data_IF_373537005992
#
_entry.id   IF_373537005992
#
_cell.length_a   1.000
_cell.length_b   1.000
_cell.length_c   1.000
_cell.angle_alpha   90.00
_cell.angle_beta   90.00
_cell.angle_gamma   90.00
#
_symmetry.space_group_name_H-M   'P 1'
#
loop_
_entity.id
_entity.type
_entity.pdbx_description
1 polymer ?
#
# COMPACT_ATOMS: atom_id res chain seq x y z
N UNK A 1 59.94 10.13 -10.04
CA UNK A 1 60.94 11.28 -10.62
C UNK A 1 60.29 12.09 -11.70
N UNK A 2 60.42 13.24 -11.34
CA UNK A 2 60.44 14.37 -12.16
C UNK A 2 59.16 14.67 -12.75
N UNK A 3 58.64 15.78 -11.76
CA UNK A 3 58.80 17.01 -12.03
C UNK A 3 57.53 17.58 -13.14
N UNK A 4 56.55 18.46 -12.02
CA UNK A 4 56.40 20.56 -11.97
C UNK A 4 56.60 21.05 -13.66
N UNK A 5 55.65 21.68 -14.08
CA UNK A 5 55.49 23.07 -14.28
C UNK A 5 54.37 23.30 -14.41
N UNK A 6 54.24 24.92 -13.36
CA UNK A 6 53.32 26.10 -13.60
C UNK A 6 54.41 26.64 -14.46
N UNK A 7 53.79 27.79 -15.09
CA UNK A 7 53.45 28.85 -14.65
C UNK A 7 52.01 30.10 -15.06
N UNK A 8 51.26 30.79 -13.98
CA UNK A 8 51.93 31.79 -13.20
C UNK A 8 51.84 33.15 -14.79
N UNK A 9 51.05 34.01 -15.11
CA UNK A 9 51.19 35.78 -14.87
C UNK A 9 49.96 36.08 -15.52
N UNK A 10 48.87 36.94 -14.24
CA UNK A 10 49.19 37.70 -13.92
C UNK A 10 48.52 38.88 -14.90
N UNK A 11 47.74 40.05 -14.32
CA UNK A 11 47.31 41.22 -13.97
C UNK A 11 47.04 42.24 -15.66
N UNK A 12 45.59 42.86 -15.20
CA UNK A 12 45.96 43.88 -15.72
C UNK A 12 44.29 44.54 -15.35
N UNK A 13 44.36 45.67 -14.53
CA UNK A 13 43.34 46.40 -13.70
C UNK A 13 43.31 47.26 -15.01
N UNK A 14 42.21 47.69 -15.17
CA UNK A 14 41.04 49.09 -15.75
C UNK A 14 40.41 50.26 -14.77
N UNK A 15 40.30 50.93 -13.51
CA UNK A 15 39.40 51.49 -13.45
C UNK A 15 39.23 53.31 -14.39
N UNK A 16 37.88 53.24 -13.88
CA UNK A 16 37.18 54.63 -14.14
C UNK A 16 35.53 54.42 -14.79
N UNK A 17 34.61 54.95 -13.94
CA UNK A 17 34.42 56.17 -14.19
C UNK A 17 32.89 56.09 -13.11
N UNK A 18 32.57 57.23 -12.26
CA UNK A 18 31.28 57.28 -12.11
C UNK A 18 30.42 57.93 -13.32
N UNK A 19 29.31 57.42 -12.64
CA UNK A 19 27.77 57.97 -13.50
C UNK A 19 26.73 57.83 -12.13
N UNK A 20 26.53 58.92 -11.47
CA UNK A 20 25.13 59.09 -10.64
C UNK A 20 23.92 59.36 -11.85
N UNK A 21 22.99 58.02 -11.29
CA UNK A 21 21.85 58.88 -12.17
C UNK A 21 20.54 57.49 -11.25
N UNK A 22 20.02 58.36 -10.33
CA UNK A 22 18.74 57.58 -10.19
C UNK A 22 17.72 57.36 -11.25
N UNK A 23 17.26 56.27 -11.50
CA UNK A 23 16.28 55.73 -11.72
C UNK A 23 15.53 54.84 -11.22
N UNK A 24 14.17 54.99 -10.12
CA UNK A 24 13.07 53.77 -9.90
C UNK A 24 12.81 52.99 -10.90
N UNK A 25 13.25 52.09 -11.10
CA UNK A 25 12.38 51.02 -11.39
C UNK A 25 11.74 49.69 -10.83
N UNK A 26 10.61 49.71 -10.39
CA UNK A 26 9.74 48.35 -10.94
C UNK A 26 10.27 47.53 -9.80
N UNK A 27 9.60 47.06 -8.44
CA UNK A 27 9.27 45.87 -7.55
C UNK A 27 7.81 45.79 -8.51
N UNK A 28 7.82 44.62 -9.52
CA UNK A 28 6.63 44.13 -9.92
C UNK A 28 7.07 42.70 -10.55
N UNK A 29 8.02 42.06 -10.18
CA UNK A 29 7.53 40.81 -11.24
C UNK A 29 8.02 39.64 -10.47
N UNK A 30 7.88 39.49 -9.07
CA UNK A 30 7.87 38.54 -7.51
C UNK A 30 6.55 38.38 -7.28
N UNK A 31 5.43 38.53 -8.30
CA UNK A 31 3.87 38.53 -8.13
C UNK A 31 3.39 37.56 -8.73
N UNK A 32 3.59 37.56 -10.13
CA UNK A 32 3.68 36.26 -11.02
C UNK A 32 3.87 35.02 -11.25
N UNK A 33 5.33 34.75 -10.39
CA UNK A 33 5.52 33.48 -10.31
C UNK A 33 5.52 32.77 -8.97
N UNK A 34 4.60 33.19 -8.34
CA UNK A 34 3.95 32.88 -6.81
C UNK A 34 2.63 32.56 -7.34
N UNK A 35 2.09 32.78 -8.24
CA UNK A 35 0.59 32.93 -8.86
C UNK A 35 0.64 32.12 -9.57
N UNK A 36 1.57 31.29 -10.28
CA UNK A 36 1.96 30.32 -11.23
C UNK A 36 2.06 28.97 -10.62
N UNK A 37 2.56 29.02 -9.56
CA UNK A 37 2.67 28.14 -8.75
C UNK A 37 1.94 27.64 -8.27
N UNK A 38 1.59 29.01 -7.35
CA UNK A 38 0.15 28.11 -6.69
C UNK A 38 -1.15 27.61 -7.87
N UNK A 39 -1.02 28.14 -8.68
CA UNK A 39 -2.33 28.13 -9.75
C UNK A 39 -1.96 26.57 -10.18
N UNK A 40 -0.61 26.12 -10.64
CA UNK A 40 -0.12 24.83 -10.65
C UNK A 40 -0.26 23.66 -9.68
N UNK A 41 -0.28 24.16 -8.72
CA UNK A 41 -0.18 23.30 -6.84
C UNK A 41 -1.83 22.93 -6.95
N UNK A 42 -2.35 23.88 -6.94
CA UNK A 42 -4.14 24.22 -7.18
C UNK A 42 -4.48 23.24 -7.96
N UNK A 43 -4.43 23.37 -9.34
CA UNK A 43 -4.98 22.30 -10.38
C UNK A 43 -4.14 20.74 -10.38
N UNK A 44 -2.81 20.63 -9.99
CA UNK A 44 -2.37 19.43 -9.23
C UNK A 44 -3.69 18.68 -8.60
N UNK A 45 -3.80 19.57 -7.47
CA UNK A 45 -4.43 19.05 -5.92
C UNK A 45 -5.93 18.59 -6.59
N UNK A 46 -6.39 19.61 -7.34
CA UNK A 46 -8.03 19.45 -7.94
C UNK A 46 -7.89 18.18 -8.79
N UNK A 47 -6.59 17.97 -9.57
CA UNK A 47 -6.45 16.71 -10.61
C UNK A 47 -6.29 15.48 -9.74
N UNK A 48 -5.91 15.42 -8.66
CA UNK A 48 -5.55 14.44 -7.67
C UNK A 48 -6.87 14.29 -6.55
N UNK A 49 -7.56 15.27 -6.61
CA UNK A 49 -8.94 15.11 -5.77
C UNK A 49 -10.15 14.27 -6.99
N UNK A 50 -9.69 14.61 -8.07
CA UNK A 50 -10.72 14.09 -9.22
C UNK A 50 -10.94 12.76 -9.28
N UNK A 51 -9.48 12.08 -8.91
CA UNK A 51 -9.69 10.65 -8.77
C UNK A 51 -9.54 9.82 -7.96
N UNK A 52 -10.00 10.50 -7.03
CA UNK A 52 -10.75 9.20 -5.82
C UNK A 52 -12.45 8.85 -6.49
N UNK A 53 -11.99 7.69 -6.46
CA UNK A 53 -13.45 7.57 -6.56
C UNK A 53 -14.71 7.41 -5.51
N UNK A 54 -15.81 8.20 -5.50
CA UNK A 54 -16.69 8.78 -4.74
C UNK A 54 -17.40 7.98 -3.87
N UNK A 55 -17.57 6.52 -4.83
CA UNK A 55 -18.03 5.54 -3.87
C UNK A 55 -17.35 4.86 -2.98
N UNK A 56 -15.98 5.29 -2.56
CA UNK A 56 -15.19 4.87 -1.51
C UNK A 56 -14.92 5.54 -0.47
N UNK A 57 -15.13 4.93 0.38
CA UNK A 57 -15.62 5.08 2.33
C UNK A 57 -14.07 4.72 3.25
N UNK A 58 -14.10 5.46 4.29
CA UNK A 58 -13.73 5.18 5.45
C UNK A 58 -14.11 4.37 6.29
N UNK A 59 -13.52 3.15 6.92
CA UNK A 59 -13.91 2.52 7.77
C UNK A 59 -14.09 3.21 8.98
N UNK A 60 -14.70 2.54 10.07
CA UNK A 60 -15.18 3.29 10.72
C UNK A 60 -14.79 2.64 12.45
N UNK A 61 -14.80 3.02 13.32
CA UNK A 61 -14.64 2.49 14.57
C UNK A 61 -15.59 1.40 14.50
N UNK A 62 -14.54 0.16 15.12
CA UNK A 62 -15.38 -1.33 15.27
C UNK A 62 -15.57 -1.89 13.88
N UNK A 63 -15.47 -1.52 12.59
CA UNK A 63 -15.42 -2.24 10.99
C UNK A 63 -14.65 -3.71 11.75
N UNK A 64 -15.49 -4.34 10.92
CA UNK A 64 -14.70 -5.78 10.68
C UNK A 64 -14.35 -6.06 9.59
N UNK A 65 -13.38 -7.23 9.34
CA UNK A 65 -13.23 -7.44 8.28
C UNK A 65 -14.04 -8.56 7.61
N UNK A 66 -14.38 -8.40 6.15
CA UNK A 66 -15.63 -9.26 6.02
C UNK A 66 -15.02 -10.61 5.72
N UNK A 67 -14.19 -11.17 5.24
CA UNK A 67 -13.73 -12.31 5.08
C UNK A 67 -13.10 -12.97 6.44
N UNK A 68 -12.81 -12.47 7.65
CA UNK A 68 -12.28 -13.51 8.76
C UNK A 68 -12.73 -12.48 10.18
N UNK A 69 -13.49 -11.93 9.79
CA UNK A 69 -14.11 -10.72 11.54
C UNK A 69 -12.78 -10.13 12.21
N UNK A 70 -11.87 -9.94 11.74
CA UNK A 70 -11.25 -9.19 12.65
C UNK A 70 -11.12 -7.68 12.38
N UNK A 71 -10.20 -6.76 13.18
CA UNK A 71 -10.41 -5.61 13.04
C UNK A 71 -9.86 -4.59 11.83
N UNK A 72 -10.77 -4.16 11.35
CA UNK A 72 -10.26 -3.51 10.26
C UNK A 72 -9.47 -1.72 10.51
N UNK A 73 -8.09 -1.78 10.56
CA UNK A 73 -7.69 -0.74 10.68
C UNK A 73 -8.13 0.91 10.02
N UNK A 74 -8.09 1.67 11.23
CA UNK A 74 -8.37 3.34 10.66
C UNK A 74 -6.99 3.63 9.57
N UNK A 75 -7.47 4.90 9.13
CA UNK A 75 -6.30 5.55 8.20
C UNK A 75 -5.12 5.49 9.37
N UNK A 76 -5.23 6.08 10.29
CA UNK A 76 -4.52 6.96 11.46
C UNK A 76 -4.09 5.78 12.35
N UNK A 77 -4.35 4.72 12.52
CA UNK A 77 -4.14 3.70 13.27
C UNK A 77 -2.64 2.78 12.93
N UNK A 78 -1.99 2.62 13.79
CA UNK A 78 -0.96 1.40 13.32
C UNK A 78 -1.66 0.36 12.61
N UNK A 79 -0.75 0.45 11.39
CA UNK A 79 -1.21 -1.11 10.73
C UNK A 79 -2.73 -0.49 9.55
N UNK A 80 -2.96 0.94 9.69
CA UNK A 80 -3.97 1.49 8.90
C UNK A 80 -3.67 0.82 7.29
N UNK A 81 -2.43 1.20 6.75
CA UNK A 81 -1.82 0.83 5.68
C UNK A 81 -2.21 -0.53 4.84
N UNK A 82 -2.50 -1.07 5.86
CA UNK A 82 -2.75 -2.24 5.12
C UNK A 82 -4.14 -2.59 5.28
N UNK A 83 -5.04 -1.79 5.96
CA UNK A 83 -6.41 -2.11 5.70
C UNK A 83 -6.73 -1.72 4.11
N UNK A 84 -7.74 -2.65 3.51
CA UNK A 84 -7.98 -2.53 2.50
C UNK A 84 -9.41 -2.69 2.14
N UNK A 85 -10.48 -2.41 0.75
CA UNK A 85 -11.46 -2.45 0.56
C UNK A 85 -11.86 -2.55 -1.11
N UNK A 86 -13.41 -2.81 -1.30
CA UNK A 86 -13.64 -3.74 -2.12
C UNK A 86 -14.95 -2.71 -2.82
N UNK A 87 -15.13 -2.45 -4.14
CA UNK A 87 -16.56 -1.91 -4.62
C UNK A 87 -16.75 -3.46 -4.81
N UNK A 88 -18.04 -3.91 -4.78
CA UNK A 88 -18.32 -4.99 -5.34
C UNK A 88 -19.60 -4.90 -6.62
N UNK A 89 -20.27 -5.80 -7.11
CA UNK A 89 -20.70 -5.52 -8.43
C UNK A 89 -22.53 -5.19 -8.33
N UNK A 90 -22.49 -5.20 -7.09
CA UNK A 90 -24.33 -3.97 -6.52
C UNK A 90 -23.65 -2.82 -5.94
N UNK A 91 -22.71 -2.30 -5.84
CA UNK A 91 -22.42 -1.25 -5.37
C UNK A 91 -22.22 -0.72 -4.29
N UNK A 92 -22.09 -2.13 -3.43
CA UNK A 92 -21.35 -2.12 -1.75
C UNK A 92 -20.12 -1.85 -1.71
N UNK A 93 -19.94 -1.03 -0.62
CA UNK A 93 -18.68 -1.30 -0.09
C UNK A 93 -18.45 -2.36 1.31
N UNK A 94 -17.28 -3.51 0.68
CA UNK A 94 -16.53 -4.08 1.51
C UNK A 94 -15.18 -3.65 2.23
N UNK A 95 -15.17 -3.91 3.64
CA UNK A 95 -13.64 -4.09 3.94
C UNK A 95 -12.79 -5.19 4.66
N UNK A 96 -11.52 -4.98 4.18
CA UNK A 96 -10.95 -6.13 4.69
C UNK A 96 -9.49 -5.02 5.68
N UNK A 97 -8.91 -6.60 6.58
CA UNK A 97 -7.59 -5.82 7.22
C UNK A 97 -6.37 -5.86 6.47
N UNK A 98 -6.66 -6.74 5.22
CA UNK A 98 -5.52 -7.27 5.05
C UNK A 98 -5.90 -7.94 3.16
N UNK A 99 -4.68 -7.46 1.80
CA UNK A 99 -5.05 -8.06 1.04
C UNK A 99 -5.33 -9.50 1.09
N UNK A 100 -5.17 -10.43 1.81
CA UNK A 100 -4.57 -11.61 1.48
C UNK A 100 -6.13 -12.02 1.89
N UNK A 101 -6.94 -11.04 2.80
CA UNK A 101 -8.49 -11.22 3.13
C UNK A 101 -9.24 -11.02 1.70
N UNK A 102 -9.28 -9.43 0.94
CA UNK A 102 -10.26 -9.47 0.10
C UNK A 102 -9.70 -10.30 -1.00
N UNK A 103 -8.72 -10.60 -1.33
CA UNK A 103 -7.97 -11.74 -2.53
C UNK A 103 -9.25 -13.30 -2.33
N UNK A 104 -9.36 -13.47 -0.94
CA UNK A 104 -9.83 -15.20 -0.46
C UNK A 104 -11.12 -14.62 -0.50
N UNK A 105 -11.74 -13.28 -0.21
CA UNK A 105 -12.96 -13.08 -0.43
C UNK A 105 -13.69 -13.51 -1.66
N UNK A 106 -13.04 -12.79 -2.52
CA UNK A 106 -13.19 -12.93 -4.45
C UNK A 106 -13.59 -14.78 -4.66
N UNK A 107 -12.15 -15.46 -4.52
CA UNK A 107 -12.51 -16.65 -4.32
C UNK A 107 -13.79 -17.13 -3.74
N UNK A 108 -13.68 -17.37 -2.27
CA UNK A 108 -14.98 -17.40 -1.80
C UNK A 108 -16.03 -17.61 -2.25
N UNK A 109 -16.47 -16.14 -2.61
CA UNK A 109 -17.57 -15.94 -2.98
C UNK A 109 -17.95 -16.40 -4.52
N UNK A 110 -16.91 -16.21 -5.65
CA UNK A 110 -17.09 -16.25 -6.69
C UNK A 110 -17.09 -15.01 -7.50
N UNK A 111 -16.77 -14.18 -7.10
CA UNK A 111 -16.76 -12.59 -6.62
C UNK A 111 -15.44 -11.84 -8.01
N UNK A 112 -15.99 -11.05 -8.71
CA UNK A 112 -15.01 -10.26 -9.04
C UNK A 112 -15.15 -8.47 -9.00
N UNK A 113 -14.36 -8.25 -7.83
CA UNK A 113 -14.72 -6.67 -6.94
C UNK A 113 -13.63 -5.65 -7.52
N UNK A 114 -13.82 -4.24 -8.21
CA UNK A 114 -12.97 -3.41 -7.90
C UNK A 114 -12.44 -2.81 -6.39
N UNK A 115 -11.04 -2.92 -6.68
CA UNK A 115 -10.23 -3.31 -5.61
C UNK A 115 -9.12 -2.07 -5.13
N UNK A 116 -9.45 -1.47 -3.93
CA UNK A 116 -9.13 -0.32 -3.34
C UNK A 116 -7.58 -1.03 -2.12
N UNK A 117 -6.29 -0.12 -1.98
CA UNK A 117 -5.39 -0.67 -0.99
C UNK A 117 -5.16 1.45 -0.74
N UNK A 118 -4.44 1.47 0.39
CA UNK A 118 -4.20 2.09 0.61
C UNK A 118 -2.63 2.68 0.24
N UNK A 119 -2.48 3.99 -0.22
CA UNK A 119 -0.85 4.25 -0.25
C UNK A 119 -0.13 4.29 1.09
N UNK A 120 0.90 3.96 1.05
CA UNK A 120 1.73 3.32 2.12
C UNK A 120 2.14 5.03 2.38
N UNK A 121 2.46 6.47 1.82
CA UNK A 121 2.81 7.72 2.02
C UNK A 121 1.56 8.24 2.90
N UNK A 122 0.80 8.25 2.26
CA UNK A 122 -0.16 9.45 1.94
C UNK A 122 -1.31 8.92 2.75
N UNK A 123 -1.74 7.55 2.70
CA UNK A 123 -2.64 6.13 3.99
C UNK A 123 -3.79 6.51 2.54
N UNK A 124 -3.94 7.36 1.71
CA UNK A 124 -5.37 7.60 0.63
C UNK A 124 -5.29 6.61 0.07
N UNK A 125 -6.68 5.99 -0.74
CA UNK A 125 -7.42 5.17 -1.23
C UNK A 125 -6.65 5.12 -2.54
N UNK A 126 -6.15 4.47 -3.23
CA UNK A 126 -5.78 4.21 -4.50
C UNK A 126 -6.55 2.66 -5.12
N UNK A 127 -6.56 2.12 -6.52
CA UNK A 127 -7.00 1.16 -7.39
C UNK A 127 -6.00 0.52 -7.45
N UNK A 128 -5.97 -0.99 -7.13
CA UNK A 128 -4.74 -1.59 -7.08
C UNK A 128 -4.08 -1.75 -7.96
N UNK A 129 -4.87 -1.92 -9.30
CA UNK A 129 -4.36 -2.06 -10.65
C UNK A 129 -3.22 -0.89 -10.79
N UNK A 130 -3.49 0.41 -10.28
CA UNK A 130 -2.83 1.77 -10.47
C UNK A 130 -1.69 2.17 -9.40
N UNK A 131 -1.27 1.12 -8.18
CA UNK A 131 -0.62 1.22 -7.37
C UNK A 131 0.38 0.22 -7.47
N UNK A 132 2.11 0.53 -7.62
CA UNK A 132 3.01 -0.15 -7.40
C UNK A 132 3.34 -1.11 -5.86
N UNK A 133 3.16 -2.28 -6.19
CA UNK A 133 2.67 -3.66 -5.14
C UNK A 133 4.68 -3.50 -4.72
N UNK A 134 4.97 -3.55 -3.35
CA UNK A 134 6.21 -4.00 -2.72
C UNK A 134 5.67 -4.97 -1.57
N UNK A 135 6.45 -5.88 -1.64
CA UNK A 135 6.78 -6.88 -0.83
C UNK A 135 7.63 -6.59 0.01
N UNK A 136 7.46 -6.89 1.34
CA UNK A 136 8.42 -6.50 2.80
C UNK A 136 8.18 -7.16 3.93
N UNK A 137 9.08 -7.10 4.69
CA UNK A 137 9.24 -7.73 6.25
C UNK A 137 8.53 -7.20 7.41
N UNK A 138 7.53 -5.99 6.77
CA UNK A 138 6.29 -5.54 7.85
C UNK A 138 5.41 -6.67 7.94
N UNK A 139 5.07 -6.40 9.48
CA UNK A 139 3.94 -7.09 9.62
C UNK A 139 2.70 -6.56 9.95
N UNK A 140 1.96 -7.24 8.85
CA UNK A 140 0.82 -7.09 8.62
C UNK A 140 -0.57 -7.92 9.06
N UNK A 141 -1.84 -7.50 9.39
CA UNK A 141 -2.65 -7.69 10.18
C UNK A 141 -2.78 -9.68 10.09
N UNK A 142 -2.87 -9.53 8.71
CA UNK A 142 -2.61 -11.65 8.05
C UNK A 142 -1.08 -11.84 7.89
N UNK A 143 -0.24 -11.22 7.97
CA UNK A 143 1.05 -11.56 7.80
C UNK A 143 1.60 -11.70 6.26
N UNK A 144 0.77 -10.73 5.52
CA UNK A 144 1.25 -10.60 4.02
C UNK A 144 2.52 -9.81 3.45
N UNK A 145 2.20 -8.70 4.27
CA UNK A 145 3.64 -8.06 4.35
C UNK A 145 3.94 -6.90 3.45
N UNK A 146 2.43 -6.54 2.21
CA UNK A 146 1.87 -5.98 1.04
C UNK A 146 2.04 -4.07 1.58
N UNK A 147 2.64 -3.78 0.76
CA UNK A 147 2.42 -2.41 0.79
C UNK A 147 2.22 -1.65 -0.24
N UNK A 148 1.99 -0.56 -1.06
CA UNK A 148 1.55 0.09 -2.23
C UNK A 148 1.91 1.69 -2.32
N UNK A 149 1.82 1.96 -3.29
CA UNK A 149 3.04 3.54 -3.86
C UNK A 149 1.53 3.22 -4.88
N UNK A 150 1.32 4.57 -4.98
CA UNK A 150 0.78 5.51 -6.19
C UNK A 150 1.79 5.95 -7.52
N UNK A 151 3.18 6.41 -6.48
CA UNK A 151 3.94 6.77 -7.23
C UNK A 151 5.29 5.97 -7.58
N UNK A 152 5.51 5.29 -8.44
CA UNK A 152 6.46 4.02 -8.65
C UNK A 152 8.43 4.92 -7.99
N UNK A 153 8.44 6.02 -8.33
CA UNK A 153 9.38 6.43 -7.58
C UNK A 153 9.59 6.36 -5.84
N UNK A 154 8.42 6.40 -5.29
CA UNK A 154 8.49 6.19 -4.17
C UNK A 154 8.67 5.02 -3.86
N UNK A 155 7.93 3.84 -4.41
CA UNK A 155 8.38 2.50 -4.53
C UNK A 155 9.64 2.08 -4.67
N UNK A 156 10.64 2.75 -5.95
CA UNK A 156 12.07 2.24 -5.73
C UNK A 156 12.53 3.05 -4.56
N UNK A 157 12.40 4.31 -4.13
CA UNK A 157 13.14 4.65 -3.10
C UNK A 157 13.05 3.66 -1.66
N UNK A 158 11.76 3.29 -1.07
CA UNK A 158 11.54 2.28 -0.49
C UNK A 158 12.49 1.35 -0.55
N UNK A 159 12.53 0.43 -1.80
CA UNK A 159 13.14 -0.78 -2.16
C UNK A 159 14.76 -0.47 -1.71
N UNK A 160 14.93 0.35 -2.54
CA UNK A 160 16.42 0.75 -2.16
C UNK A 160 16.64 1.04 -0.66
N UNK A 161 15.81 1.79 0.61
CA UNK A 161 16.62 1.37 1.75
C UNK A 161 16.09 0.32 2.74
N UNK A 162 15.41 -0.64 1.79
CA UNK A 162 15.02 -1.81 2.53
C UNK A 162 15.30 -3.03 1.52
N UNK A 163 17.04 -3.64 1.49
CA UNK A 163 16.86 -4.38 0.96
C UNK A 163 16.75 -5.88 0.42
N UNK A 164 15.37 -6.32 1.73
CA UNK A 164 14.26 -7.46 1.67
C UNK A 164 13.59 -7.38 0.63
N UNK A 165 12.66 -5.75 0.52
CA UNK A 165 11.73 -5.39 -0.39
C UNK A 165 11.89 -5.96 -1.70
N UNK A 166 10.80 -5.93 -2.48
CA UNK A 166 10.71 -6.03 -4.07
C UNK A 166 9.43 -5.66 -4.23
N UNK A 167 9.28 -5.38 -5.53
CA UNK A 167 7.99 -5.39 -6.43
C UNK A 167 7.71 -6.45 -6.61
N UNK A 168 6.02 -6.81 -6.37
CA UNK A 168 5.02 -7.79 -6.36
C UNK A 168 3.85 -7.31 -7.61
N UNK A 169 3.24 -8.79 -8.20
CA UNK A 169 2.56 -8.50 -8.71
C UNK A 169 0.86 -8.93 -7.65
N UNK A 170 0.26 -8.51 -8.16
CA UNK A 170 -1.39 -8.90 -7.78
C UNK A 170 -1.75 -10.13 -7.85
N UNK A 171 -1.57 -10.98 -9.27
CA UNK A 171 -1.90 -12.11 -9.63
C UNK A 171 -0.90 -13.16 -8.38
N UNK A 172 0.52 -12.87 -7.86
CA UNK A 172 1.06 -13.79 -7.11
C UNK A 172 0.27 -13.75 -5.90
N UNK A 173 -0.29 -12.91 -5.74
CA UNK A 173 -0.80 -12.25 -3.98
C UNK A 173 -2.05 -13.25 -4.29
N UNK A 174 -3.03 -13.38 -5.58
CA UNK A 174 -3.73 -14.54 -5.56
C UNK A 174 -3.23 -15.93 -5.66
N UNK A 175 -2.54 -16.05 -6.15
CA UNK A 175 -2.01 -17.49 -6.33
C UNK A 175 -1.65 -18.21 -4.77
N UNK A 176 -1.00 -17.96 -4.36
CA UNK A 176 -0.01 -17.59 -2.58
C UNK A 176 -1.82 -17.45 -1.72
N UNK A 177 -2.56 -16.58 -2.10
CA UNK A 177 -3.99 -16.83 -1.32
C UNK A 177 -4.61 -17.86 -1.54
N UNK A 178 -4.76 -18.23 -2.92
CA UNK A 178 -5.81 -20.14 -3.24
C UNK A 178 -4.57 -20.65 -2.33
N UNK A 179 -3.51 -20.97 -2.57
CA UNK A 179 -2.73 -21.92 -2.33
C UNK A 179 -2.73 -22.04 -0.39
N UNK A 180 -2.56 -20.98 -0.03
CA UNK A 180 -2.95 -20.96 1.75
C UNK A 180 -3.82 -21.26 2.00
N UNK A 181 -5.18 -21.02 1.10
CA UNK A 181 -6.50 -21.41 1.81
C UNK A 181 -6.72 -23.10 1.34
N UNK A 182 -6.46 -23.49 0.02
CA UNK A 182 -6.45 -24.59 0.12
C UNK A 182 -5.49 -25.52 0.99
N UNK A 183 -4.51 -25.19 1.40
CA UNK A 183 -3.34 -26.16 2.66
C UNK A 183 -4.55 -25.99 3.72
N UNK A 184 -5.08 -25.00 4.31
CA UNK A 184 -6.30 -24.62 5.59
C UNK A 184 -7.04 -25.22 5.36
N UNK A 185 -7.65 -25.63 4.29
CA UNK A 185 -9.15 -26.52 3.92
C UNK A 185 -8.85 -27.84 4.38
N UNK A 186 -7.64 -28.64 3.57
CA UNK A 186 -7.42 -29.83 3.37
C UNK A 186 -6.66 -30.27 5.07
N UNK A 187 -5.98 -29.44 6.29
CA UNK A 187 -5.61 -29.18 7.56
C UNK A 187 -6.62 -29.72 8.24
N UNK A 188 -8.24 -28.87 7.86
CA UNK A 188 -9.34 -28.69 8.42
C UNK A 188 -9.98 -30.01 8.63
N UNK A 189 -10.09 -30.64 7.29
CA UNK A 189 -10.84 -31.95 6.93
C UNK A 189 -10.10 -32.95 7.57
N UNK A 190 -8.43 -33.19 7.64
CA UNK A 190 -7.82 -34.28 8.05
C UNK A 190 -7.94 -34.11 9.15
N UNK A 191 -7.92 -32.87 10.41
CA UNK A 191 -8.90 -32.94 11.57
C UNK A 191 -9.80 -33.45 12.09
N UNK A 192 -10.90 -32.86 10.92
CA UNK A 192 -12.23 -33.41 11.28
C UNK A 192 -12.48 -35.37 11.22
N UNK A 193 -11.38 -35.53 9.95
CA UNK A 193 -11.79 -37.14 9.68
C UNK A 193 -11.11 -37.61 11.64
N UNK A 194 -9.84 -37.20 11.51
CA UNK A 194 -9.27 -37.94 12.74
C UNK A 194 -10.10 -37.98 13.38
N UNK A 195 -10.21 -36.74 14.39
CA UNK A 195 -11.83 -36.42 15.46
C UNK A 195 -12.84 -37.49 15.78
N UNK A 196 -13.28 -37.58 14.11
CA UNK A 196 -14.74 -38.82 14.21
C UNK A 196 -14.12 -39.98 14.41
N UNK A 197 -12.98 -40.63 13.93
CA UNK A 197 -12.43 -41.71 14.22
C UNK A 197 -11.86 -42.10 15.71
N UNK A 198 -11.16 -41.00 16.62
CA UNK A 198 -11.52 -41.08 18.01
C UNK A 198 -12.89 -41.30 18.32
N UNK A 199 -13.72 -40.85 18.23
CA UNK A 199 -15.11 -40.75 18.43
C UNK A 199 -15.79 -42.25 18.89
N UNK A 200 -15.91 -42.34 17.02
CA UNK A 200 -16.26 -44.15 17.04
C UNK A 200 -15.15 -45.18 17.89
N UNK A 201 -14.19 -44.86 17.97
CA UNK A 201 -13.49 -45.61 18.59
C UNK A 201 -13.71 -45.98 19.91
N UNK A 202 -14.21 -44.99 20.88
CA UNK A 202 -14.56 -44.25 22.43
C UNK A 202 -15.65 -45.15 22.54
N UNK A 203 -16.51 -45.45 21.28
CA UNK A 203 -18.09 -46.01 21.22
C UNK A 203 -18.03 -47.45 21.16
N UNK A 204 -17.46 -47.59 20.40
CA UNK A 204 -17.18 -49.19 20.63
C UNK A 204 -16.93 -49.38 21.89
N UNK A 205 -15.73 -49.56 22.33
CA UNK A 205 -14.94 -49.51 23.72
C UNK A 205 -16.23 -49.40 25.03
N UNK A 206 -17.29 -48.84 25.14
CA UNK A 206 -18.00 -48.43 25.56
C UNK A 206 -19.27 -48.80 25.58
N UNK A 207 -19.50 -50.10 24.35
CA UNK A 207 -20.11 -51.09 24.38
C UNK A 207 -20.39 -52.48 24.82
N UNK A 208 -19.01 -52.67 24.69
CA UNK A 208 -17.83 -54.03 25.44
C UNK A 208 -17.98 -54.31 26.25
N UNK A 209 -18.21 -52.98 27.53
CA UNK A 209 -18.29 -52.85 28.73
C UNK A 209 -19.19 -53.58 30.12
N UNK A 210 -20.29 -53.88 28.98
CA UNK A 210 -21.17 -54.71 29.78
C UNK A 210 -22.04 -56.01 29.79
N UNK A 211 -20.98 -56.85 29.84
CA UNK A 211 -21.41 -58.46 29.57
C UNK A 211 -20.63 -58.90 30.87
N UNK A 212 -21.20 -58.52 31.90
CA UNK A 212 -21.04 -59.62 33.33
C UNK A 212 -21.77 -59.51 33.98
#
# INVERSE_FOLDING_TARGET
MKKIWLPVLAVLLLLAACGTEKAQVKKEETKQDVAANEAEAKDKTMQVASLVDPRLQEPKEGTMCEMCNMKVYLKDEDMGEFSTQAIKEDGTVAFYDDIGCLVNAEVANNETNEKFVRDFITKDWVKVDDATIVKTDLKSPMNWGYIYFTKKADADKYIADNPTAHVEELQKIKDDALERRNKKMKEKAEKEANGKSDSMHMEEMNQNGHSH
#
